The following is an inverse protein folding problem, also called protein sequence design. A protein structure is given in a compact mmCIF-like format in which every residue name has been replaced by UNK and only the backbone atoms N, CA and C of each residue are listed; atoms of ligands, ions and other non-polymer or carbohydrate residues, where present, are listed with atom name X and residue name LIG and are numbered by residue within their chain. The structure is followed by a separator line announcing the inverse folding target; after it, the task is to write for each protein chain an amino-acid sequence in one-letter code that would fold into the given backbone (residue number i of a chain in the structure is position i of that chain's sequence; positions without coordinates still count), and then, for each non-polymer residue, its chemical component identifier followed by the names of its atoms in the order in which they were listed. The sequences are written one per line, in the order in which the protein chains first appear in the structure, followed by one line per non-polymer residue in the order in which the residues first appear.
data_IF_868949049631
#
_entry.id   IF_868949049631
#
_cell.length_a   1.000
_cell.length_b   1.000
_cell.length_c   1.000
_cell.angle_alpha   90.00
_cell.angle_beta   90.00
_cell.angle_gamma   90.00
#
_symmetry.space_group_name_H-M   'P 1'
#
loop_
_entity.id
_entity.type
_entity.pdbx_description
1 polymer ?
#
# COMPACT_ATOMS: atom_id res chain seq x y z
N UNK A 1 3.24 15.92 -14.00
CA UNK A 1 3.22 14.92 -14.05
C UNK A 1 4.91 14.53 -14.11
N UNK A 2 4.94 13.76 -13.45
CA UNK A 2 6.95 13.19 -14.35
C UNK A 2 6.57 11.58 -14.86
N UNK A 3 6.95 11.83 -15.74
CA UNK A 3 6.70 10.45 -16.75
C UNK A 3 7.13 9.47 -15.89
N UNK A 4 6.63 7.99 -16.57
CA UNK A 4 7.55 6.64 -15.87
C UNK A 4 8.81 6.98 -15.95
N UNK A 5 9.88 7.79 -16.50
CA UNK A 5 10.95 7.46 -16.17
C UNK A 5 11.52 7.98 -14.54
N UNK A 6 10.88 9.39 -14.78
CA UNK A 6 10.63 10.21 -13.35
C UNK A 6 10.35 8.86 -11.98
N UNK A 7 9.33 8.82 -12.30
CA UNK A 7 8.35 7.52 -11.04
C UNK A 7 9.31 6.69 -10.87
N UNK A 8 10.04 6.24 -11.56
CA UNK A 8 10.78 4.62 -11.40
C UNK A 8 12.32 5.18 -10.54
N UNK A 9 12.90 6.57 -10.78
CA UNK A 9 13.70 7.34 -10.21
C UNK A 9 13.34 7.48 -8.47
N UNK A 10 12.43 7.64 -8.17
CA UNK A 10 11.81 7.84 -7.06
C UNK A 10 11.40 6.70 -6.49
N UNK A 11 11.16 5.82 -7.33
CA UNK A 11 10.38 4.51 -6.43
C UNK A 11 11.93 3.66 -6.36
N UNK A 12 12.93 3.70 -6.80
CA UNK A 12 14.32 3.53 -6.87
C UNK A 12 14.79 4.06 -5.67
N UNK A 13 15.27 5.28 -5.39
CA UNK A 13 15.64 6.10 -4.62
C UNK A 13 14.73 5.73 -2.78
N UNK A 14 13.11 5.52 -2.99
CA UNK A 14 12.54 4.94 -1.96
C UNK A 14 12.59 3.83 -1.43
N UNK A 15 13.08 2.64 -2.59
CA UNK A 15 13.05 1.86 -2.17
C UNK A 15 14.98 1.43 -1.70
N UNK A 16 15.71 2.62 -1.79
CA UNK A 16 17.52 2.17 -1.89
C UNK A 16 17.72 1.29 -0.31
N UNK A 17 17.05 1.77 0.65
CA UNK A 17 17.56 1.26 1.43
C UNK A 17 17.08 -0.57 2.01
N UNK A 18 15.96 -0.68 1.90
CA UNK A 18 16.02 -2.25 0.93
C UNK A 18 16.72 -2.90 -0.02
N UNK A 19 17.13 -2.16 -1.00
CA UNK A 19 17.56 -2.73 -2.41
C UNK A 19 18.86 -2.56 -2.12
N UNK A 20 19.86 -1.86 -1.05
CA UNK A 20 21.04 -2.01 -1.22
C UNK A 20 21.34 -3.13 -0.02
N UNK A 21 20.43 -2.97 1.24
CA UNK A 21 20.63 -4.20 1.76
C UNK A 21 21.02 -5.56 1.02
N UNK A 22 19.29 -5.60 0.55
CA UNK A 22 19.47 -7.45 0.10
C UNK A 22 20.89 -7.42 -0.70
N UNK A 23 20.61 -6.89 -1.89
CA UNK A 23 21.53 -6.85 -3.07
C UNK A 23 22.82 -6.91 -2.62
N UNK A 24 23.26 -5.97 -1.41
CA UNK A 24 24.89 -6.42 -0.75
C UNK A 24 24.70 -8.31 -0.65
N UNK A 25 23.84 -8.34 0.10
CA UNK A 25 23.37 -9.75 1.07
C UNK A 25 23.52 -11.15 -0.60
N UNK A 26 22.55 -10.89 -1.36
CA UNK A 26 23.16 -11.61 -2.46
C UNK A 26 24.45 -11.17 -3.13
N UNK A 27 24.89 -10.00 -3.37
CA UNK A 27 26.42 -10.29 -4.00
C UNK A 27 27.32 -11.32 -2.84
N UNK A 28 27.36 -11.28 -1.49
CA UNK A 28 27.82 -11.79 -0.36
C UNK A 28 27.88 -13.19 -0.62
N UNK A 29 26.18 -13.80 -0.84
CA UNK A 29 26.01 -15.40 -1.20
C UNK A 29 26.48 -15.65 -2.57
N UNK A 30 26.65 -14.77 -3.84
CA UNK A 30 27.22 -15.12 -5.09
C UNK A 30 28.25 -14.32 -5.24
N UNK A 31 29.39 -15.09 -4.49
CA UNK A 31 30.66 -13.99 -5.29
C UNK A 31 31.28 -14.19 -6.40
N UNK A 32 31.51 -13.59 -7.06
CA UNK A 32 31.87 -13.91 -8.77
C UNK A 32 31.14 -14.64 -9.46
N UNK A 33 31.48 -15.81 -9.35
CA UNK A 33 30.54 -17.12 -10.68
C UNK A 33 30.74 -18.19 -9.39
N UNK A 34 29.73 -17.94 -8.68
CA UNK A 34 29.64 -19.28 -7.80
C UNK A 34 28.33 -20.17 -8.40
N UNK A 35 28.71 -21.92 -8.23
CA UNK A 35 27.53 -22.98 -8.26
C UNK A 35 25.92 -22.67 -7.64
N UNK A 36 25.32 -22.91 -8.38
CA UNK A 36 24.06 -22.42 -7.32
C UNK A 36 24.05 -23.87 -6.84
N UNK A 37 24.16 -24.36 -5.44
CA UNK A 37 23.96 -26.10 -4.88
C UNK A 37 23.37 -25.44 -3.45
N UNK A 38 22.96 -26.34 -3.12
CA UNK A 38 22.12 -26.46 -1.48
C UNK A 38 22.16 -25.64 -0.70
N UNK A 39 23.47 -25.06 -0.20
CA UNK A 39 24.51 -24.29 0.56
C UNK A 39 23.77 -22.98 0.24
N UNK A 40 24.12 -22.60 -1.26
CA UNK A 40 24.05 -21.40 -2.27
C UNK A 40 22.73 -20.81 -1.92
N UNK A 41 21.60 -21.72 -1.95
CA UNK A 41 19.70 -21.52 -2.19
C UNK A 41 19.53 -21.76 -0.05
N UNK A 42 20.35 -21.86 0.65
CA UNK A 42 19.90 -21.76 1.91
C UNK A 42 20.61 -20.43 2.51
N UNK A 43 21.44 -20.02 2.15
CA UNK A 43 21.91 -18.39 1.98
C UNK A 43 21.37 -17.53 1.55
N UNK A 44 20.60 -17.67 0.22
CA UNK A 44 19.97 -16.77 -0.34
C UNK A 44 18.31 -16.40 0.15
N UNK A 45 17.55 -18.13 0.75
CA UNK A 45 16.63 -17.82 1.35
C UNK A 45 16.77 -17.33 2.83
N UNK A 46 17.84 -17.16 3.81
CA UNK A 46 18.46 -16.24 4.91
C UNK A 46 18.10 -14.82 4.71
N UNK A 47 18.63 -14.38 3.04
CA UNK A 47 18.94 -13.47 2.45
C UNK A 47 17.64 -12.42 2.22
N UNK A 48 16.33 -13.39 2.05
CA UNK A 48 15.68 -12.56 1.58
C UNK A 48 14.48 -12.54 2.63
N UNK A 49 14.94 -13.31 3.73
CA UNK A 49 13.90 -13.45 5.07
C UNK A 49 14.37 -12.44 5.73
N UNK A 50 15.85 -11.76 6.17
CA UNK A 50 15.77 -10.84 6.55
C UNK A 50 16.15 -9.10 5.77
N UNK A 51 15.26 -9.53 4.60
CA UNK A 51 14.17 -7.74 4.00
C UNK A 51 13.12 -8.55 3.82
N UNK A 52 12.60 -8.85 4.91
CA UNK A 52 10.93 -9.14 5.22
C UNK A 52 10.39 -9.57 4.30
N UNK A 53 10.47 -10.52 3.52
CA UNK A 53 9.99 -11.19 2.67
C UNK A 53 8.90 -12.09 3.15
N UNK A 54 9.37 -12.75 4.56
CA UNK A 54 9.09 -13.78 5.35
C UNK A 54 9.37 -15.31 4.61
N UNK A 55 9.55 -16.37 5.55
CA UNK A 55 9.74 -17.90 5.69
C UNK A 55 9.11 -18.20 4.08
N UNK A 56 7.78 -18.33 4.24
CA UNK A 56 7.23 -19.08 3.26
C UNK A 56 7.35 -18.51 1.84
N UNK A 57 7.82 -17.29 1.90
CA UNK A 57 7.59 -16.49 0.55
C UNK A 57 9.56 -16.19 -0.22
N UNK A 58 10.06 -16.13 0.56
CA UNK A 58 12.01 -16.35 0.15
C UNK A 58 12.01 -18.11 -0.05
N UNK A 59 11.19 -18.98 1.01
CA UNK A 59 11.48 -20.40 0.27
C UNK A 59 10.84 -20.83 -1.34
N UNK A 60 9.65 -20.23 -1.90
CA UNK A 60 9.12 -20.51 -2.80
C UNK A 60 9.81 -19.42 -4.02
N UNK A 61 10.99 -19.03 -3.71
CA UNK A 61 11.23 -17.43 -4.85
C UNK A 61 12.42 -17.80 -4.71
N UNK A 62 13.22 -18.75 -3.82
CA UNK A 62 13.92 -19.65 -4.08
C UNK A 62 14.43 -21.11 -4.75
N UNK A 63 13.24 -21.82 -4.20
CA UNK A 63 12.45 -23.16 -5.36
C UNK A 63 13.05 -22.68 -6.55
N UNK A 64 11.76 -21.44 -7.21
CA UNK A 64 11.57 -21.07 -8.28
C UNK A 64 12.99 -20.17 -8.87
N UNK A 65 13.85 -19.96 -8.37
CA UNK A 65 14.53 -19.93 -9.25
C UNK A 65 15.86 -20.73 -9.23
N UNK A 66 15.63 -21.59 -7.89
CA UNK A 66 16.62 -23.01 -8.16
C UNK A 66 16.18 -23.78 -9.55
N UNK A 67 15.05 -24.01 -9.91
CA UNK A 67 14.07 -25.39 -10.43
C UNK A 67 15.34 -25.24 -11.92
N UNK A 68 15.75 -24.04 -12.85
CA UNK A 68 16.53 -24.11 -14.29
C UNK A 68 17.92 -23.93 -13.75
N UNK A 69 18.36 -23.30 -12.57
CA UNK A 69 19.84 -22.86 -12.19
C UNK A 69 20.50 -23.68 -11.47
N UNK A 70 20.02 -25.18 -10.91
CA UNK A 70 20.77 -25.66 -9.93
C UNK A 70 21.97 -26.68 -10.57
N UNK A 71 23.20 -26.08 -9.93
CA UNK A 71 24.05 -27.10 -10.15
C UNK A 71 25.31 -26.06 -11.42
N UNK A 72 24.38 -24.91 -11.98
CA UNK A 72 25.15 -23.80 -12.54
C UNK A 72 25.26 -22.80 -12.46
N UNK A 73 27.06 -22.16 -12.69
CA UNK A 73 27.24 -21.28 -12.53
C UNK A 73 26.46 -19.73 -12.72
N UNK A 74 26.21 -19.01 -11.30
CA UNK A 74 25.62 -18.26 -12.06
C UNK A 74 26.59 -16.45 -11.35
N UNK A 75 26.09 -15.49 -11.58
CA UNK A 75 26.51 -14.08 -11.34
C UNK A 75 25.68 -13.45 -10.34
N UNK A 76 25.56 -12.79 -9.14
CA UNK A 76 24.50 -12.02 -8.50
C UNK A 76 23.76 -11.07 -9.84
N UNK A 77 23.75 -11.01 -10.85
CA UNK A 77 22.64 -10.02 -11.84
C UNK A 77 21.77 -10.88 -12.26
N UNK A 78 22.45 -12.10 -12.34
CA UNK A 78 21.07 -13.13 -13.07
C UNK A 78 20.60 -14.12 -12.27
N UNK A 79 21.09 -14.25 -10.67
CA UNK A 79 19.72 -14.65 -9.69
C UNK A 79 18.94 -13.35 -9.35
N UNK A 80 19.74 -12.06 -9.45
CA UNK A 80 18.63 -10.87 -9.34
C UNK A 80 17.86 -10.36 -10.18
N UNK A 81 17.97 -10.73 -11.62
CA UNK A 81 17.03 -10.65 -12.74
C UNK A 81 15.75 -11.91 -12.52
N UNK A 82 16.44 -13.40 -12.17
CA UNK A 82 15.22 -14.10 -11.89
C UNK A 82 14.65 -13.99 -10.80
N UNK A 83 14.55 -13.49 -9.63
CA UNK A 83 14.14 -13.53 -8.27
C UNK A 83 13.29 -11.78 -8.77
N UNK A 84 13.60 -11.35 -9.42
CA UNK A 84 12.77 -9.59 -9.89
C UNK A 84 11.52 -10.39 -10.57
N UNK A 85 11.84 -11.16 -11.97
CA UNK A 85 11.05 -12.32 -12.31
C UNK A 85 10.02 -13.07 -11.43
N UNK A 86 10.33 -13.45 -10.70
CA UNK A 86 9.72 -14.60 -10.14
C UNK A 86 8.96 -13.60 -8.43
N UNK A 87 9.26 -12.55 -8.02
CA UNK A 87 8.47 -11.07 -7.56
C UNK A 87 7.25 -10.59 -8.43
N UNK A 88 7.88 -10.14 -9.61
CA UNK A 88 6.59 -9.54 -10.36
C UNK A 88 5.72 -10.57 -10.64
N UNK A 89 5.70 -11.99 -11.10
CA UNK A 89 5.42 -12.64 -11.62
C UNK A 89 4.24 -12.72 -10.09
N UNK A 90 4.57 -13.14 -8.90
CA UNK A 90 4.09 -12.91 -7.48
C UNK A 90 2.95 -12.17 -7.29
N UNK A 91 3.65 -10.74 -7.93
CA UNK A 91 2.77 -9.53 -7.13
C UNK A 91 1.91 -9.01 -8.51
N UNK A 92 2.04 -9.86 -9.68
CA UNK A 92 1.12 -9.19 -10.70
C UNK A 92 -1.13 -9.48 -10.57
N UNK A 93 -0.78 -10.37 -10.21
CA UNK A 93 -2.54 -10.78 -9.70
C UNK A 93 -3.02 -10.05 -8.65
N UNK A 94 -2.14 -9.24 -7.93
CA UNK A 94 -2.37 -8.27 -7.04
C UNK A 94 -2.17 -6.64 -7.52
N UNK A 95 -1.67 -6.61 -8.36
CA UNK A 95 -1.40 -4.84 -8.62
C UNK A 95 -2.62 -4.87 -9.10
N UNK A 96 -3.12 -3.97 -8.90
CA UNK A 96 -4.78 -3.20 -8.81
C UNK A 96 -5.09 -1.60 -8.27
N UNK A 97 -4.35 -0.64 -9.77
CA UNK A 97 -4.73 0.34 -8.81
C UNK A 97 -6.75 0.64 -8.29
N UNK A 98 -6.18 1.55 -7.47
CA UNK A 98 -7.86 1.94 -6.75
C UNK A 98 -8.52 2.21 -8.60
N UNK A 99 -9.60 2.23 -9.01
CA UNK A 99 -10.11 2.61 -10.19
C UNK A 99 -10.19 4.13 -10.04
N UNK A 100 -9.58 4.60 -10.96
CA UNK A 100 -9.89 6.02 -11.60
C UNK A 100 -10.96 5.89 -12.61
N UNK A 101 -11.78 5.02 -12.55
CA UNK A 101 -13.30 5.02 -13.52
C UNK A 101 -14.19 4.81 -12.09
N UNK A 102 -14.92 5.89 -11.40
CA UNK A 102 -15.81 5.31 -10.60
C UNK A 102 -17.18 4.72 -11.51
N UNK A 103 -17.21 3.32 -10.64
CA UNK A 103 -18.10 2.83 -11.20
C UNK A 103 -19.72 2.82 -10.46
N UNK A 104 -19.72 4.22 -9.21
CA UNK A 104 -20.73 4.21 -8.74
C UNK A 104 -20.68 5.99 -8.65
N UNK A 105 -21.65 6.33 -8.19
CA UNK A 105 -21.60 7.82 -7.80
C UNK A 105 -22.49 8.67 -6.67
N UNK A 106 -21.88 8.66 -5.61
CA UNK A 106 -20.08 8.61 -5.52
C UNK A 106 -19.71 7.44 -5.41
N UNK A 107 -18.57 7.34 -6.12
CA UNK A 107 -17.55 6.04 -5.48
C UNK A 107 -17.29 6.05 -3.89
N UNK A 108 -17.82 4.86 -2.98
CA UNK A 108 -17.16 5.57 -1.54
C UNK A 108 -16.00 4.78 -0.65
N UNK A 109 -14.61 5.26 -0.78
CA UNK A 109 -13.49 4.69 -0.09
C UNK A 109 -13.64 5.02 1.44
N UNK A 110 -13.97 3.76 1.60
CA UNK A 110 -13.16 3.51 3.42
C UNK A 110 -12.59 3.63 3.74
N UNK A 111 -11.29 4.44 4.30
CA UNK A 111 -9.76 4.43 4.27
C UNK A 111 -9.26 4.26 5.54
N UNK A 112 -8.75 2.61 6.00
CA UNK A 112 -8.54 2.14 7.66
C UNK A 112 -7.03 1.87 7.57
N UNK A 113 -7.16 2.12 9.09
CA UNK A 113 -5.05 1.54 9.60
C UNK A 113 -5.17 2.21 10.72
N UNK A 114 -3.96 1.75 11.50
CA UNK A 114 -3.44 2.26 12.50
C UNK A 114 -2.69 3.71 12.59
N UNK A 115 -2.82 4.08 13.41
CA UNK A 115 -2.48 5.54 13.88
C UNK A 115 -1.37 6.09 13.44
N UNK A 116 -0.39 6.76 12.83
CA UNK A 116 0.92 6.99 11.96
C UNK A 116 0.72 6.79 11.24
N UNK A 117 0.33 5.87 10.11
CA UNK A 117 0.54 4.76 9.00
C UNK A 117 0.36 5.79 7.72
N UNK A 118 0.10 6.76 7.96
CA UNK A 118 -0.27 8.23 6.89
C UNK A 118 -1.77 8.28 6.58
N UNK A 119 -2.44 7.60 7.00
CA UNK A 119 -4.05 7.68 6.31
C UNK A 119 -4.34 8.81 5.63
N UNK A 120 -4.23 9.69 6.56
CA UNK A 120 -5.25 11.46 6.23
C UNK A 120 -3.96 11.84 5.09
N UNK A 121 -2.50 11.88 5.18
CA UNK A 121 -1.53 12.21 3.92
C UNK A 121 -1.83 11.24 2.91
N UNK A 122 -2.12 10.19 2.77
CA UNK A 122 -3.21 9.18 1.72
C UNK A 122 -3.94 9.49 1.11
N UNK A 123 -4.95 10.36 1.74
CA UNK A 123 -6.39 10.28 1.17
C UNK A 123 -6.02 11.76 0.74
N UNK A 124 -5.45 12.87 1.15
CA UNK A 124 -4.67 13.56 0.53
C UNK A 124 -4.37 14.03 -0.94
N UNK A 125 -3.26 12.98 -0.93
CA UNK A 125 -2.74 12.50 -2.09
C UNK A 125 -3.61 11.83 -3.20
N UNK A 126 -4.12 10.69 -2.70
CA UNK A 126 -5.64 10.23 -3.17
C UNK A 126 -6.42 11.54 -3.91
N UNK A 127 -6.67 12.23 -3.27
CA UNK A 127 -7.85 13.73 -3.97
C UNK A 127 -7.40 14.24 -4.80
N UNK A 128 -5.64 14.08 -4.93
CA UNK A 128 -4.73 15.13 -5.34
C UNK A 128 -5.03 14.45 -6.81
N UNK A 129 -4.71 13.14 -6.86
CA UNK A 129 -4.64 12.57 -8.03
C UNK A 129 -6.36 12.45 -8.85
N UNK A 130 -7.36 12.62 -8.14
CA UNK A 130 -8.20 12.29 -8.29
C UNK A 130 -9.00 13.64 -8.88
N UNK A 131 -8.90 14.63 -8.51
CA UNK A 131 -8.58 15.90 -9.07
C UNK A 131 -7.90 16.32 -10.55
N UNK A 132 -7.00 15.65 -10.46
CA UNK A 132 -5.95 15.81 -11.52
C UNK A 132 -6.65 15.60 -12.59
N UNK A 133 -7.69 14.05 -12.39
CA UNK A 133 -8.26 13.13 -13.44
C UNK A 133 -9.38 13.55 -13.96
N UNK A 134 -9.96 14.85 -13.12
CA UNK A 134 -11.20 15.19 -13.31
C UNK A 134 -12.48 15.20 -13.09
N UNK A 135 -12.34 14.25 -11.74
CA UNK A 135 -13.22 14.17 -10.47
C UNK A 135 -13.32 15.20 -9.70
N UNK A 136 -14.84 14.89 -9.07
CA UNK A 136 -15.24 16.00 -8.11
C UNK A 136 -15.45 14.87 -6.81
N UNK A 137 -14.26 15.82 -6.28
CA UNK A 137 -14.07 14.47 -4.60
C UNK A 137 -14.74 14.99 -3.55
N UNK A 138 -14.96 14.93 -2.80
CA UNK A 138 -15.16 15.28 -1.04
C UNK A 138 -14.83 14.31 -0.35
N UNK A 139 -14.42 14.94 0.73
CA UNK A 139 -13.62 13.89 1.69
C UNK A 139 -14.93 14.50 3.12
N UNK A 140 -14.35 12.95 4.06
CA UNK A 140 -14.84 13.21 5.09
C UNK A 140 -14.19 12.76 6.44
N UNK A 141 -14.08 13.42 7.75
CA UNK A 141 -13.07 13.97 8.66
C UNK A 141 -13.60 12.77 10.01
N UNK A 142 -13.63 11.64 9.74
CA UNK A 142 -14.40 11.00 10.82
C UNK A 142 -12.99 10.37 11.59
N UNK A 143 -12.12 10.29 11.69
CA UNK A 143 -11.35 10.48 12.73
C UNK A 143 -11.83 11.83 13.71
N UNK A 144 -12.73 11.88 14.26
CA UNK A 144 -13.51 13.06 15.31
C UNK A 144 -12.68 13.39 16.76
N UNK A 145 -11.78 12.31 17.06
CA UNK A 145 -11.82 12.80 18.02
C UNK A 145 -9.98 13.33 17.95
N UNK A 146 -9.51 13.64 17.16
CA UNK A 146 -7.97 14.13 16.89
C UNK A 146 -8.06 15.22 16.16
N UNK A 147 -8.39 16.44 16.89
CA UNK A 147 -8.68 17.47 16.27
C UNK A 147 -7.24 17.48 14.91
N UNK A 148 -6.04 17.14 15.54
CA UNK A 148 -5.23 17.90 14.75
C UNK A 148 -5.31 16.55 13.49
N UNK A 149 -5.81 15.94 13.59
CA UNK A 149 -5.99 15.21 11.93
C UNK A 149 -6.83 15.93 11.18
N UNK A 150 -8.06 15.97 11.70
CA UNK A 150 -9.42 16.87 11.23
C UNK A 150 -8.42 17.85 10.49
N UNK A 151 -7.66 19.03 11.27
CA UNK A 151 -6.98 20.31 10.95
C UNK A 151 -6.41 19.28 9.55
N UNK A 152 -5.66 18.81 9.49
CA UNK A 152 -4.57 18.01 8.52
C UNK A 152 -5.49 18.37 7.04
N UNK A 153 -6.47 16.97 7.57
CA UNK A 153 -6.91 16.89 6.35
C UNK A 153 -8.00 18.43 5.55
N UNK A 154 -8.55 18.87 6.26
CA UNK A 154 -8.63 20.21 6.10
C UNK A 154 -7.61 20.95 5.16
N UNK A 155 -6.41 20.77 5.63
CA UNK A 155 -5.22 21.77 4.67
C UNK A 155 -5.05 20.95 3.17
N UNK A 156 -4.96 19.45 3.59
CA UNK A 156 -5.09 18.86 2.21
C UNK A 156 -6.56 19.40 1.58
N UNK A 157 -7.99 19.48 1.56
CA UNK A 157 -8.86 20.11 1.06
C UNK A 157 -8.66 21.07 0.87
N UNK A 158 -8.12 22.10 1.43
CA UNK A 158 -7.57 23.65 0.96
C UNK A 158 -6.65 23.53 -0.18
N UNK A 159 -5.95 22.84 -0.18
CA UNK A 159 -4.42 22.14 -1.19
C UNK A 159 -5.49 22.05 -2.43
N UNK A 160 -6.20 21.17 -2.26
CA UNK A 160 -6.34 19.99 -3.48
C UNK A 160 -7.95 21.17 -4.03
N UNK A 161 -8.36 21.92 -3.76
CA UNK A 161 -9.69 22.87 -3.99
C UNK A 161 -10.83 22.06 -3.80
N UNK A 162 -11.01 20.98 -2.46
CA UNK A 162 -12.45 19.80 -2.59
C UNK A 162 -12.57 20.20 -1.19
N UNK A 163 -13.86 20.20 -0.97
CA UNK A 163 -14.78 20.06 0.60
C UNK A 163 -14.59 18.86 1.29
N UNK A 164 -14.48 19.21 2.38
CA UNK A 164 -14.07 18.23 4.04
C UNK A 164 -15.06 18.59 4.41
N UNK A 165 -16.03 17.50 4.63
CA UNK A 165 -17.07 17.58 5.62
C UNK A 165 -17.04 16.80 7.22
N UNK A 166 -17.17 18.15 8.38
CA UNK A 166 -16.34 18.16 9.33
C UNK A 166 -17.62 18.20 10.55
N UNK A 167 -17.64 17.11 11.63
CA UNK A 167 -18.75 17.28 12.91
C UNK A 167 -17.64 18.18 13.77
N UNK A 168 -18.42 18.92 15.28
CA UNK A 168 -17.43 18.79 15.93
C UNK A 168 -16.57 17.77 16.38
N UNK A 169 -15.30 18.69 17.67
CA UNK A 169 -14.78 17.65 17.97
C UNK A 169 -15.33 16.45 18.87
N UNK A 170 -15.18 15.23 18.99
CA UNK A 170 -16.17 14.27 19.39
C UNK A 170 -17.28 13.95 18.87
N UNK A 171 -17.57 14.38 17.72
CA UNK A 171 -18.82 13.96 17.06
C UNK A 171 -18.71 12.59 17.07
N UNK A 172 -20.10 11.98 16.75
CA UNK A 172 -20.13 10.27 16.32
C UNK A 172 -19.77 10.34 14.68
N UNK A 173 -18.36 9.69 14.60
CA UNK A 173 -17.85 9.36 13.14
C UNK A 173 -18.71 8.80 12.35
N UNK A 174 -20.03 7.67 12.57
CA UNK A 174 -20.45 7.44 11.57
C UNK A 174 -21.65 8.25 11.35
N UNK A 175 -22.77 9.04 12.36
CA UNK A 175 -23.31 10.25 11.89
C UNK A 175 -22.35 11.16 10.75
N UNK A 176 -21.48 11.40 10.84
CA UNK A 176 -20.37 12.28 10.13
C UNK A 176 -20.10 11.50 8.80
N UNK A 177 -20.25 10.17 8.67
CA UNK A 177 -19.87 9.59 7.73
C UNK A 177 -21.09 9.22 6.59
N UNK A 178 -22.61 9.20 7.54
CA UNK A 178 -23.69 9.34 6.73
C UNK A 178 -24.29 10.51 5.95
N UNK A 179 -23.77 11.84 6.83
CA UNK A 179 -23.89 12.98 6.46
C UNK A 179 -23.07 13.76 4.65
N UNK A 180 -21.65 13.05 5.10
CA UNK A 180 -21.11 13.09 4.23
C UNK A 180 -21.45 12.13 3.09
N UNK A 181 -21.73 11.33 2.61
CA UNK A 181 -22.55 10.33 1.84
C UNK A 181 -23.71 11.29 1.24
N UNK A 182 -24.54 11.68 1.98
CA UNK A 182 -25.87 12.61 1.44
C UNK A 182 -25.37 14.14 0.54
N UNK A 183 -24.31 14.19 1.46
CA UNK A 183 -23.79 15.45 0.68
C UNK A 183 -23.23 15.30 -0.33
N UNK A 184 -22.29 14.06 -0.54
CA UNK A 184 -21.93 13.91 -1.37
C UNK A 184 -22.37 13.89 -2.61
N UNK A 185 -23.74 12.91 -2.58
CA UNK A 185 -24.62 12.44 -3.89
C UNK A 185 -25.46 14.14 -4.09
N UNK A 186 -25.94 14.93 -2.91
CA UNK A 186 -26.64 16.32 -3.48
C UNK A 186 -25.28 16.80 -4.28
N UNK A 187 -24.30 16.55 -3.80
CA UNK A 187 -23.37 17.77 -4.82
C UNK A 187 -22.99 16.88 -6.03
N UNK A 188 -23.65 15.96 -6.28
CA UNK A 188 -23.39 15.14 -7.56
C UNK A 188 -21.52 14.71 -7.47
N UNK A 189 -20.90 14.33 -6.46
CA UNK A 189 -19.41 13.93 -6.01
C UNK A 189 -19.57 12.46 -7.34
N UNK A 190 -17.99 12.52 -7.58
CA UNK A 190 -17.64 10.98 -8.43
C UNK A 190 -17.22 10.13 -7.24
N UNK A 191 -16.45 10.69 -6.07
CA UNK A 191 -15.29 10.16 -5.00
C UNK A 191 -15.95 10.63 -4.07
N UNK A 192 -16.07 10.02 -2.53
CA UNK A 192 -16.16 10.04 -1.40
C UNK A 192 -15.19 9.91 -0.66
N UNK A 193 -14.02 10.03 -0.43
CA UNK A 193 -12.79 9.66 0.96
C UNK A 193 -13.39 9.59 2.09
N UNK A 194 -13.51 8.90 3.12
CA UNK A 194 -13.54 9.04 4.56
C UNK A 194 -12.03 8.27 5.02
N UNK A 195 -11.49 9.36 6.05
CA UNK A 195 -10.65 9.26 7.05
C UNK A 195 -11.19 8.64 8.33
N UNK A 196 -10.67 7.69 8.81
CA UNK A 196 -11.39 7.31 9.96
C UNK A 196 -9.96 7.04 11.03
N UNK A 197 -10.58 6.88 12.58
CA UNK A 197 -9.78 6.71 13.24
C UNK A 197 -8.66 5.53 13.80
N UNK A 198 -7.81 5.46 14.11
CA UNK A 198 -6.81 4.22 13.78
C UNK A 198 -6.02 3.71 15.09
N UNK A 199 -6.98 3.75 16.60
CA UNK A 199 -6.31 3.50 17.73
C UNK A 199 -6.29 1.99 18.05
N UNK A 200 -5.94 1.04 17.45
CA UNK A 200 -5.34 0.01 17.88
C UNK A 200 -4.95 -0.78 19.04
N UNK A 201 -4.84 0.46 19.86
CA UNK A 201 -4.37 0.62 21.61
C UNK A 201 -6.01 0.22 21.95
N UNK A 202 -7.09 0.32 21.80
CA UNK A 202 -8.48 0.53 21.89
C UNK A 202 -9.03 -0.44 20.85
N UNK A 203 -8.72 -1.83 20.90
CA UNK A 203 -8.95 -2.38 19.19
C UNK A 203 -10.32 -2.48 19.07
N UNK A 204 -11.18 -2.84 20.50
CA UNK A 204 -12.72 -3.04 20.66
C UNK A 204 -13.19 -1.78 20.58
N UNK A 205 -13.11 -0.96 20.71
CA UNK A 205 -13.60 0.65 20.36
C UNK A 205 -13.32 1.22 18.88
N UNK A 206 -12.21 0.68 18.24
CA UNK A 206 -12.18 1.14 16.99
C UNK A 206 -12.82 -0.26 16.38
N UNK A 207 -13.01 -1.50 16.40
CA UNK A 207 -13.80 -2.18 15.81
C UNK A 207 -15.36 -2.24 15.67
N UNK A 208 -15.97 -1.34 16.73
CA UNK A 208 -17.34 -0.99 16.91
C UNK A 208 -17.35 0.20 16.36
N UNK A 209 -16.48 1.30 16.15
CA UNK A 209 -16.60 2.13 15.39
C UNK A 209 -16.71 2.05 13.90
N UNK A 210 -15.91 1.31 12.95
CA UNK A 210 -15.72 0.64 12.07
C UNK A 210 -17.25 -0.03 11.27
N UNK A 211 -17.07 -0.93 12.42
CA UNK A 211 -18.43 -1.53 11.53
C UNK A 211 -19.93 -0.36 11.98
N UNK A 212 -19.96 0.25 13.00
CA UNK A 212 -21.22 1.31 13.00
C UNK A 212 -20.93 2.50 11.25
N UNK A 213 -19.70 2.55 11.14
CA UNK A 213 -19.73 3.46 9.58
C UNK A 213 -19.92 2.69 8.61
N UNK A 214 -19.80 1.13 8.43
CA UNK A 214 -20.05 0.78 7.35
C UNK A 214 -21.93 0.38 7.33
N UNK A 215 -22.24 0.17 8.72
CA UNK A 215 -23.75 -0.06 8.71
C UNK A 215 -24.32 1.03 8.86
N UNK A 216 -23.97 2.15 9.13
CA UNK A 216 -24.90 3.62 8.57
C UNK A 216 -24.51 3.89 6.76
N UNK A 217 -23.13 3.78 6.55
CA UNK A 217 -23.10 3.49 5.16
C UNK A 217 -24.13 3.07 4.34
N UNK A 218 -24.31 1.74 5.05
CA UNK A 218 -25.50 0.93 3.95
C UNK A 218 -26.88 1.29 4.19
N UNK A 219 -27.64 2.37 4.66
CA UNK A 219 -28.63 2.70 5.03
C UNK A 219 -28.98 3.13 3.93
N UNK A 220 -27.58 4.58 3.03
CA UNK A 220 -28.06 5.48 2.37
C UNK A 220 -27.63 4.47 1.03
N UNK A 221 -26.74 3.51 0.93
CA UNK A 221 -26.45 3.07 -0.26
C UNK A 221 -25.98 1.74 0.32
N UNK A 222 -27.12 0.42 -0.31
CA UNK A 222 -26.47 -0.96 0.36
C UNK A 222 -25.31 -1.58 -0.06
N UNK A 223 -24.32 -1.58 -1.34
CA UNK A 223 -23.27 -1.24 -1.98
C UNK A 223 -22.19 -0.42 -1.04
N UNK A 224 -22.21 1.08 -0.65
CA UNK A 224 -21.29 1.53 0.37
C UNK A 224 -21.05 0.67 1.67
N UNK A 225 -19.28 1.25 2.08
CA UNK A 225 -18.57 1.46 1.19
C UNK A 225 -18.20 0.38 0.22
N UNK A 226 -17.99 1.33 -0.76
CA UNK A 226 -17.70 0.43 -2.59
C UNK A 226 -16.01 -0.10 -2.36
N UNK A 227 -15.24 0.66 -1.64
CA UNK A 227 -13.72 0.19 -0.90
C UNK A 227 -13.56 0.12 0.30
N UNK A 228 -12.80 -0.62 0.79
CA UNK A 228 -12.44 -0.68 2.43
C UNK A 228 -11.00 -0.26 2.13
N UNK A 229 -10.12 0.20 2.27
CA UNK A 229 -8.76 0.34 2.05
C UNK A 229 -7.87 0.14 3.07
N UNK A 230 -6.63 -0.81 3.55
CA UNK A 230 -6.18 -0.54 4.44
C UNK A 230 -4.98 -0.29 4.40
N UNK A 231 -4.43 1.49 5.03
CA UNK A 231 -3.42 2.29 5.39
C UNK A 231 -2.15 1.51 5.80
N UNK A 232 -0.99 0.31 5.55
CA UNK A 232 0.12 0.10 6.24
C UNK A 232 1.43 0.97 6.33
N UNK A 233 2.11 0.80 7.10
CA UNK A 233 3.72 1.02 7.49
C UNK A 233 4.32 0.33 7.12
N UNK A 234 5.50 0.39 6.03
CA UNK A 234 6.12 -0.80 5.86
C UNK A 234 7.63 -0.57 7.19
N UNK A 235 7.59 0.05 7.48
CA UNK A 235 8.41 0.47 8.71
C UNK A 235 7.98 -0.67 9.92
N UNK A 236 6.97 -1.32 10.03
CA UNK A 236 6.63 -2.28 10.71
C UNK A 236 7.00 -3.52 10.82
N UNK A 237 7.23 -4.00 9.12
CA UNK A 237 8.08 -5.26 8.87
C UNK A 237 6.51 -6.53 9.19
N UNK A 238 7.37 -7.18 9.48
CA UNK A 238 6.42 -8.49 9.67
C UNK A 238 5.26 -7.85 10.41
N UNK A 239 5.12 -6.97 11.16
CA UNK A 239 3.61 -6.51 11.97
C UNK A 239 2.90 -6.27 11.28
N UNK A 240 3.10 -5.83 10.07
CA UNK A 240 1.58 -5.30 9.27
C UNK A 240 1.03 -6.20 8.86
N UNK A 241 1.28 -7.73 9.04
CA UNK A 241 0.39 -9.36 8.95
C UNK A 241 -0.55 -9.17 9.97
N UNK A 242 -0.38 -8.62 11.43
CA UNK A 242 -1.37 -9.03 12.48
C UNK A 242 -1.70 -7.81 12.55
N UNK A 243 -2.14 -6.37 11.48
CA UNK A 243 -2.75 -5.63 11.13
C UNK A 243 -3.77 -6.30 10.38
N UNK A 244 -3.46 -6.54 8.97
CA UNK A 244 -4.13 -6.94 7.73
C UNK A 244 -5.19 -7.94 8.31
N UNK A 245 -4.82 -8.83 9.31
CA UNK A 245 -5.87 -9.83 9.76
C UNK A 245 -6.64 -9.20 10.70
N UNK A 246 -6.30 -8.41 11.45
CA UNK A 246 -7.07 -7.90 12.24
C UNK A 246 -8.26 -7.02 11.91
N UNK A 247 -7.81 -6.30 10.80
CA UNK A 247 -8.93 -5.42 9.86
C UNK A 247 -9.61 -6.20 9.00
N UNK A 248 -9.15 -7.37 8.68
CA UNK A 248 -10.02 -8.38 7.63
C UNK A 248 -10.76 -9.12 8.27
N UNK A 249 -10.73 -9.38 9.29
CA UNK A 249 -11.93 -9.94 10.43
C UNK A 249 -12.96 -9.07 11.05
N UNK A 250 -12.58 -7.72 10.74
CA UNK A 250 -13.21 -6.40 11.09
C UNK A 250 -14.76 -5.96 9.86
N UNK A 251 -13.91 -5.51 8.82
CA UNK A 251 -14.45 -4.73 7.58
C UNK A 251 -13.79 -5.84 6.31
N UNK A 252 -14.76 -5.62 4.91
CA UNK A 252 -14.42 -6.68 4.18
C UNK A 252 -13.52 -5.59 3.25
N UNK A 253 -12.07 -5.98 3.54
CA UNK A 253 -10.93 -5.09 2.87
C UNK A 253 -10.97 -5.71 1.40
N UNK A 254 -10.87 -4.31 0.60
CA UNK A 254 -10.72 -4.41 -0.88
C UNK A 254 -9.59 -4.58 -1.35
N UNK A 255 -8.55 -3.68 -0.64
CA UNK A 255 -7.30 -3.66 -1.12
C UNK A 255 -6.34 -2.73 0.27
N UNK A 256 -4.60 -2.87 -0.27
CA UNK A 256 -3.95 -2.12 0.60
C UNK A 256 -3.56 -1.09 0.37
N UNK A 257 -2.78 -0.10 0.62
CA UNK A 257 -1.70 0.69 0.12
C UNK A 257 -0.64 0.64 0.78
N UNK A 258 0.39 0.87 0.93
CA UNK A 258 1.78 0.33 1.80
C UNK A 258 2.31 2.07 1.49
N UNK A 259 2.81 2.28 2.79
CA UNK A 259 3.25 3.86 2.56
C UNK A 259 4.82 3.32 3.14
N UNK A 260 5.48 4.91 3.50
CA UNK A 260 7.36 4.84 4.11
C UNK A 260 8.09 3.86 3.60
N UNK A 261 7.94 3.54 2.24
CA UNK A 261 9.55 2.59 2.07
C UNK A 261 10.36 3.21 1.61
N UNK A 262 10.43 4.52 1.86
CA UNK A 262 11.68 5.31 2.27
C UNK A 262 11.97 5.51 3.29
N UNK A 263 11.96 5.35 4.27
CA UNK A 263 12.03 5.25 6.15
C UNK A 263 12.96 3.43 6.16
N UNK A 264 12.79 2.81 5.43
CA UNK A 264 13.24 1.38 5.85
C UNK A 264 13.98 0.25 4.91
N UNK A 265 14.35 -0.69 5.94
CA UNK A 265 14.96 -1.51 4.96
C UNK A 265 14.16 -2.96 4.36
N UNK A 266 12.80 -3.15 4.93
CA UNK A 266 11.93 -3.70 5.09
C UNK A 266 10.97 -4.26 3.69
N UNK A 267 11.46 -3.43 2.79
CA UNK A 267 10.57 -3.44 1.57
C UNK A 267 9.86 -4.53 1.03
N UNK A 268 10.60 -5.87 1.64
CA UNK A 268 10.05 -7.27 1.28
C UNK A 268 8.55 -7.68 2.18
N UNK A 269 8.01 -6.69 3.16
CA UNK A 269 6.95 -6.87 3.02
C UNK A 269 5.97 -6.98 2.43
N UNK A 270 5.99 -5.85 1.65
CA UNK A 270 4.86 -6.00 0.28
C UNK A 270 5.10 -7.40 -0.22
N UNK A 271 6.02 -7.73 -0.19
CA UNK A 271 5.84 -9.19 -1.41
C UNK A 271 5.05 -10.54 -0.47
N UNK A 272 5.63 -10.60 0.58
CA UNK A 272 4.94 -10.98 1.53
C UNK A 272 3.37 -10.91 2.36
N UNK A 273 2.94 -9.77 1.80
CA UNK A 273 1.69 -9.41 2.29
C UNK A 273 0.96 -9.92 0.99
N UNK A 274 1.16 -9.49 -0.37
CA UNK A 274 0.42 -9.77 -1.35
C UNK A 274 0.37 -11.19 -1.12
N UNK A 275 1.23 -12.42 -1.21
CA UNK A 275 1.62 -13.62 -1.22
C UNK A 275 0.27 -14.56 -0.16
N UNK A 276 0.49 -13.93 0.79
CA UNK A 276 -0.65 -14.29 2.12
C UNK A 276 -1.75 -14.02 2.36
N UNK A 277 -2.01 -12.54 1.81
CA UNK A 277 -3.40 -12.61 1.90
C UNK A 277 -4.26 -12.34 0.53
N UNK A 278 -3.24 -12.03 -0.81
CA UNK A 278 -3.99 -11.77 -1.93
C UNK A 278 -5.11 -10.85 -2.46
N UNK A 279 -4.88 -9.37 -1.15
CA UNK A 279 -5.43 -8.78 -1.47
C UNK A 279 -4.65 -7.57 -2.74
N UNK A 280 -5.75 -7.17 -3.27
CA UNK A 280 -5.24 -5.76 -3.95
C UNK A 280 -4.13 -4.95 -3.30
N UNK A 281 -2.58 -4.58 -4.14
CA UNK A 281 -2.05 -3.81 -3.68
C UNK A 281 -2.69 -2.51 -4.48
N UNK A 282 -3.12 -1.49 -3.85
CA UNK A 282 -3.80 -0.16 -4.86
C UNK A 282 -2.51 0.87 -5.43
N UNK A 283 -1.68 1.15 -4.39
CA UNK A 283 -1.00 2.47 -4.54
C UNK A 283 0.77 1.93 -3.37
N UNK A 284 1.42 2.57 -3.65
CA UNK A 284 2.69 2.54 -2.64
C UNK A 284 2.69 3.86 -2.42
N UNK A 285 3.40 4.54 -1.01
CA UNK A 285 4.20 5.61 -0.69
C UNK A 285 5.93 5.62 -0.70
N UNK A 286 6.58 6.21 -1.33
CA UNK A 286 7.47 6.42 -1.01
C UNK A 286 8.56 7.45 -0.26
N UNK A 287 8.08 8.12 -0.07
CA UNK A 287 8.47 9.59 0.13
C UNK A 287 7.04 10.74 0.92
N UNK A 288 7.34 12.09 1.06
CA UNK A 288 6.07 13.10 1.90
C UNK A 288 5.58 13.56 0.90
N UNK A 289 6.06 13.61 -0.20
CA UNK A 289 5.27 15.03 -1.68
C UNK A 289 4.58 13.84 -2.29
N UNK A 290 3.31 14.79 -3.18
CA UNK A 290 2.20 13.87 -3.53
C UNK A 290 2.47 13.40 -4.01
N UNK A 291 3.50 13.25 -5.04
CA UNK A 291 3.71 12.76 -6.21
C UNK A 291 4.75 11.43 -5.90
N UNK A 292 4.83 11.07 -4.69
CA UNK A 292 5.27 9.95 -4.07
C UNK A 292 4.68 8.84 -3.72
N UNK A 293 3.14 9.10 -3.63
CA UNK A 293 1.95 8.01 -3.41
C UNK A 293 1.85 7.65 -5.13
N UNK A 294 1.71 6.63 -5.68
CA UNK A 294 1.24 5.90 -6.72
C UNK A 294 1.03 4.73 -7.02
N UNK A 295 0.21 4.65 -8.21
CA UNK A 295 -0.52 3.29 -8.28
C UNK A 295 0.87 2.11 -8.19
N UNK A 296 0.19 1.01 -7.55
CA UNK A 296 1.54 -0.29 -7.55
C UNK A 296 1.51 -0.70 -9.16
N UNK A 297 2.86 -0.75 -9.21
CA UNK A 297 2.93 -1.66 -10.57
C UNK A 297 4.32 -2.72 -10.00
N UNK A 298 3.88 -3.87 -10.28
CA UNK A 298 4.35 -5.38 -9.98
C UNK A 298 5.96 -5.62 -10.59
N UNK A 299 5.68 -5.33 -11.82
CA UNK A 299 7.37 -5.30 -12.70
C UNK A 299 8.21 -4.20 -12.15
N UNK A 300 7.91 -2.83 -11.93
CA UNK A 300 8.62 -1.84 -11.53
C UNK A 300 9.32 -2.09 -10.15
N UNK A 301 8.16 -2.50 -9.22
CA UNK A 301 8.73 -2.89 -7.99
C UNK A 301 9.16 -3.50 -7.48
N UNK A 302 9.62 -4.78 -8.17
CA UNK A 302 10.16 -6.54 -8.33
C UNK A 302 11.35 -5.64 -8.62
N UNK A 303 11.60 -5.07 -9.71
CA UNK A 303 13.08 -4.53 -10.01
C UNK A 303 14.13 -3.83 -9.27
N UNK A 304 13.11 -2.90 -8.81
CA UNK A 304 13.50 -1.57 -7.63
C UNK A 304 14.36 -1.99 -6.28
N UNK A 305 13.39 -3.04 -6.26
CA UNK A 305 13.27 -3.96 -4.92
C UNK A 305 15.05 -4.54 -4.63
N UNK A 306 14.92 -5.08 -6.24
CA UNK A 306 16.63 -6.18 -5.90
C UNK A 306 17.56 -5.12 -7.13
N UNK A 307 17.41 -3.56 -7.08
CA UNK A 307 18.50 -2.56 -7.50
C UNK A 307 18.51 -3.08 -8.68
N UNK A 308 17.54 -3.34 -9.70
CA UNK A 308 17.97 -3.22 -11.34
C UNK A 308 17.16 -2.34 -11.89
N UNK A 309 17.45 -1.66 -12.79
CA UNK A 309 17.04 -0.65 -13.81
C UNK A 309 15.79 -1.20 -14.44
N UNK A 310 14.92 -0.07 -15.34
CA UNK A 310 14.07 -0.46 -15.51
C UNK A 310 14.02 -1.51 -16.82
N UNK A 311 13.02 -2.10 -17.10
CA UNK A 311 12.77 -3.26 -18.25
C UNK A 311 13.27 -1.91 -19.62
N UNK A 312 13.93 -2.29 -20.00
CA UNK A 312 14.08 -1.98 -21.17
C UNK A 312 12.75 -1.48 -22.44
N UNK A 313 12.02 -0.71 -22.43
CA UNK A 313 10.81 -0.40 -23.19
C UNK A 313 9.33 -0.52 -21.88
N UNK A 314 9.91 -0.11 -20.71
CA UNK A 314 8.66 0.60 -19.97
C UNK A 314 8.54 2.04 -19.58
#
# INVERSE_FOLDING_TARGET
MSGPRGWFSRLKAGLSRTSSSLTERIAEVVVARRKLDAATLEELEEALILADLGVDTAAALVKEVGKDRFGREVTDVEIREALAAAVGRMLEPVAEPLPHRVRFRPQVVLVCGVNGTGKTTTIGKLANQAVAAGLKVVLAACDTFRAAAVEQLEIWGRRNGVPVIRGKEGADPAGLAFDALERARADGADLLLIDTAGRLQNKQGLMDELRKIVRVLKKVDPEAPHDVVLVLDATTGQNAHNQVEVFKNLVSLTGLIVTKLDGTAKGGVVVALARRFKLPIHAIGVGETIEDLRSFEAGAFARALLGLDPAAGS
#
